data_IF_212644873243
#
_entry.id   IF_212644873243
#
_cell.length_a   1.000
_cell.length_b   1.000
_cell.length_c   1.000
_cell.angle_alpha   90.00
_cell.angle_beta   90.00
_cell.angle_gamma   90.00
#
_symmetry.space_group_name_H-M   'P 1'
#
loop_
_entity.id
_entity.type
_entity.pdbx_description
1 polymer ?
#
# COMPACT_ATOMS: atom_id res chain seq x y z
N UNK A 1 -27.94 41.97 35.98
CA UNK A 1 -26.40 42.60 35.75
C UNK A 1 -26.12 41.51 35.35
N UNK A 2 -25.66 41.44 34.48
CA UNK A 2 -24.17 40.32 33.16
C UNK A 2 -23.56 39.78 34.35
N UNK A 3 -23.08 38.37 33.96
CA UNK A 3 -22.02 37.71 34.40
C UNK A 3 -21.73 36.87 33.60
N UNK A 4 -21.49 36.50 32.24
CA UNK A 4 -20.83 36.29 31.38
C UNK A 4 -19.39 35.72 31.88
N UNK A 5 -19.40 34.27 32.18
CA UNK A 5 -18.21 33.44 32.73
C UNK A 5 -17.48 33.07 31.13
N UNK A 6 -17.30 33.78 30.53
CA UNK A 6 -16.17 33.61 29.03
C UNK A 6 -15.16 32.59 29.27
N UNK A 7 -15.10 31.63 29.70
CA UNK A 7 -14.48 30.22 29.80
C UNK A 7 -13.55 30.74 28.75
N UNK A 8 -12.31 31.05 28.61
CA UNK A 8 -11.46 30.96 27.50
C UNK A 8 -10.69 29.38 27.09
N UNK A 9 -11.10 28.99 26.45
CA UNK A 9 -10.99 27.67 25.84
C UNK A 9 -9.77 27.28 25.00
N UNK A 10 -8.57 27.26 25.35
CA UNK A 10 -7.49 27.52 24.78
C UNK A 10 -8.11 26.83 23.48
N UNK A 11 -7.29 26.73 22.91
CA UNK A 11 -7.54 26.21 21.58
C UNK A 11 -6.42 24.65 21.30
N UNK A 12 -6.76 23.71 21.74
CA UNK A 12 -6.15 22.02 22.09
C UNK A 12 -4.99 21.93 21.08
N UNK A 13 -4.25 21.24 21.50
CA UNK A 13 -3.26 20.77 20.25
C UNK A 13 -4.36 19.39 19.68
N UNK A 14 -4.34 19.32 18.39
CA UNK A 14 -4.81 18.06 17.78
C UNK A 14 -3.77 17.00 17.60
N UNK A 15 -4.11 15.62 18.49
CA UNK A 15 -2.52 14.95 18.43
C UNK A 15 -3.27 13.42 17.59
N UNK A 16 -3.19 13.02 15.97
CA UNK A 16 -3.78 12.42 15.22
C UNK A 16 -3.67 11.20 15.95
N UNK A 17 -4.47 10.03 16.49
CA UNK A 17 -4.73 8.58 16.80
C UNK A 17 -4.80 7.59 15.70
N UNK A 18 -4.09 6.38 15.97
CA UNK A 18 -4.55 5.39 14.95
C UNK A 18 -6.07 4.70 15.25
N UNK A 19 -7.12 4.43 13.44
CA UNK A 19 -7.95 4.18 14.05
C UNK A 19 -8.92 3.19 14.70
N UNK A 20 -7.56 2.32 14.56
CA UNK A 20 -7.78 0.94 15.85
C UNK A 20 -6.57 0.42 16.26
N UNK A 21 -6.86 0.29 17.92
CA UNK A 21 -5.97 -0.27 19.02
C UNK A 21 -5.74 -2.29 18.77
N UNK A 22 -4.82 -2.40 19.43
CA UNK A 22 -4.84 -3.77 19.80
C UNK A 22 -5.92 -4.27 20.87
N UNK A 23 -6.79 -5.17 20.18
CA UNK A 23 -8.39 -5.12 20.99
C UNK A 23 -9.14 -4.92 20.27
N UNK A 24 -9.20 -3.87 19.69
CA UNK A 24 -10.23 -3.80 18.29
C UNK A 24 -10.64 -3.97 17.06
N UNK A 25 -11.27 -4.24 16.66
CA UNK A 25 -11.70 -4.86 14.64
C UNK A 25 -11.18 -3.84 14.17
N UNK A 26 -10.15 -4.18 13.16
CA UNK A 26 -9.88 -3.18 12.07
C UNK A 26 -10.75 -3.25 10.87
N UNK A 27 -11.16 -1.65 10.80
CA UNK A 27 -12.13 -1.69 9.65
C UNK A 27 -11.10 -0.67 8.53
N UNK A 28 -11.73 -1.46 7.28
CA UNK A 28 -10.79 -1.00 6.44
C UNK A 28 -11.73 -0.81 5.10
N UNK A 29 -12.12 0.74 4.53
CA UNK A 29 -12.93 0.81 4.11
C UNK A 29 -12.77 0.50 2.23
N UNK A 30 -14.15 -0.15 2.08
CA UNK A 30 -14.46 -0.94 0.23
C UNK A 30 -13.85 -0.37 -0.17
N UNK A 31 -12.88 -0.43 -1.13
CA UNK A 31 -12.37 0.26 -2.28
C UNK A 31 -12.88 0.30 -3.49
N UNK A 32 -13.42 1.21 -4.13
CA UNK A 32 -14.28 1.23 -5.46
C UNK A 32 -13.70 1.28 -6.73
N UNK A 33 -11.96 1.37 -6.95
CA UNK A 33 -11.13 1.53 -7.24
C UNK A 33 -11.00 0.09 -8.42
N UNK A 34 -11.44 0.61 -9.88
CA UNK A 34 -11.12 -0.09 -10.91
C UNK A 34 -10.12 0.04 -11.57
N UNK A 35 -9.04 -0.77 -12.28
CA UNK A 35 -8.31 -0.89 -13.57
C UNK A 35 -8.31 0.12 -14.48
N UNK A 36 -9.71 0.97 -14.98
CA UNK A 36 -9.67 1.57 -15.84
C UNK A 36 -9.89 3.10 -15.22
N UNK A 37 -10.31 3.30 -13.76
CA UNK A 37 -10.32 4.47 -13.28
C UNK A 37 -8.94 5.77 -13.53
N UNK A 38 -7.86 5.00 -13.90
CA UNK A 38 -7.12 6.21 -14.44
C UNK A 38 -6.44 5.98 -15.48
N UNK A 39 -6.37 6.80 -16.38
CA UNK A 39 -5.63 6.59 -17.63
C UNK A 39 -4.10 6.86 -17.53
N UNK A 40 -3.51 6.07 -18.46
CA UNK A 40 -1.82 6.10 -18.66
C UNK A 40 -1.04 7.38 -19.47
N UNK A 41 -0.68 8.32 -18.51
CA UNK A 41 -0.64 9.78 -19.78
C UNK A 41 1.13 9.16 -20.26
N UNK A 42 1.15 10.10 -21.36
CA UNK A 42 2.52 9.92 -22.12
C UNK A 42 3.40 10.46 -21.20
N UNK A 43 4.47 9.82 -20.29
CA UNK A 43 5.86 10.39 -19.83
C UNK A 43 6.49 11.58 -20.44
N UNK A 44 6.83 11.76 -21.80
CA UNK A 44 6.99 12.63 -22.13
C UNK A 44 6.42 14.18 -22.55
N UNK A 45 5.21 13.97 -22.69
CA UNK A 45 4.32 15.01 -22.78
C UNK A 45 3.70 15.47 -21.80
N UNK A 46 3.31 14.49 -20.55
CA UNK A 46 2.41 14.84 -19.32
C UNK A 46 2.99 15.87 -18.64
N UNK A 47 2.10 16.89 -17.88
CA UNK A 47 2.70 17.55 -16.93
C UNK A 47 1.99 17.18 -15.54
N UNK A 48 2.41 17.87 -14.80
CA UNK A 48 1.78 17.57 -13.31
C UNK A 48 0.31 17.70 -12.77
N UNK A 49 -0.30 19.10 -14.03
CA UNK A 49 -2.01 18.90 -13.95
C UNK A 49 -2.37 17.53 -14.25
N UNK A 50 -1.83 17.12 -15.19
CA UNK A 50 -2.34 16.14 -15.84
C UNK A 50 -2.50 14.61 -15.09
N UNK A 51 -1.76 14.83 -13.83
CA UNK A 51 -1.57 13.39 -12.80
C UNK A 51 -2.09 14.00 -11.78
N UNK A 52 -3.11 14.79 -11.43
CA UNK A 52 -3.38 15.39 -10.57
C UNK A 52 -4.79 14.13 -9.74
N UNK A 53 -5.02 13.83 -10.78
CA UNK A 53 -6.46 12.52 -10.49
C UNK A 53 -5.30 11.07 -9.36
N UNK A 54 -4.13 11.19 -10.13
CA UNK A 54 -3.51 10.13 -9.66
C UNK A 54 -2.97 10.00 -8.26
N UNK A 55 -2.97 11.37 -8.13
CA UNK A 55 -1.95 11.34 -6.75
C UNK A 55 -3.20 10.96 -5.34
N UNK A 56 -4.73 11.08 -5.96
CA UNK A 56 -5.46 11.11 -5.06
C UNK A 56 -6.02 9.45 -5.51
N UNK A 57 -6.03 8.40 -6.83
CA UNK A 57 -6.55 7.34 -6.83
C UNK A 57 -5.49 6.20 -6.51
N UNK A 58 -5.97 5.50 -7.37
CA UNK A 58 -5.19 4.20 -7.53
C UNK A 58 -5.31 3.48 -8.71
N UNK A 59 -3.75 3.16 -8.72
CA UNK A 59 -3.71 2.43 -10.47
C UNK A 59 -3.67 1.39 -10.07
N UNK A 60 -4.39 -0.23 -10.58
CA UNK A 60 -4.91 -1.09 -10.33
C UNK A 60 -4.85 -1.93 -11.92
N UNK A 61 -4.28 -3.01 -12.12
CA UNK A 61 -4.28 -3.87 -13.06
C UNK A 61 -5.02 -5.19 -12.87
N UNK A 62 -5.17 -5.84 -12.20
CA UNK A 62 -5.95 -7.30 -11.56
C UNK A 62 -7.29 -6.64 -10.85
N UNK A 63 -8.37 -7.07 -11.36
CA UNK A 63 -9.72 -7.03 -10.87
C UNK A 63 -9.96 -7.76 -9.87
N UNK A 64 -10.77 -7.89 -9.41
CA UNK A 64 -11.40 -8.82 -8.22
C UNK A 64 -11.52 -10.34 -8.41
N UNK A 65 -11.69 -10.54 -9.36
CA UNK A 65 -11.71 -12.02 -9.83
C UNK A 65 -10.44 -12.27 -10.45
N UNK A 66 -9.35 -11.00 -10.54
CA UNK A 66 -7.99 -11.52 -11.06
C UNK A 66 -7.64 -11.73 -12.68
N UNK A 67 -8.88 -10.47 -13.29
CA UNK A 67 -8.40 -10.48 -14.80
C UNK A 67 -7.62 -9.19 -14.79
N UNK A 68 -6.65 -9.23 -15.56
CA UNK A 68 -5.88 -7.70 -16.51
C UNK A 68 -6.38 -7.00 -17.03
N UNK A 69 -7.06 -5.99 -16.56
CA UNK A 69 -7.84 -5.07 -17.76
C UNK A 69 -6.60 -3.40 -17.37
N UNK A 70 -7.52 -2.40 -18.28
CA UNK A 70 -6.72 -1.15 -17.94
C UNK A 70 -5.90 -1.00 -18.84
N UNK A 71 -5.68 0.68 -19.04
CA UNK A 71 -4.43 1.02 -20.00
C UNK A 71 -3.47 0.87 -18.94
N UNK A 72 -2.92 0.55 -18.37
CA UNK A 72 -1.92 0.15 -17.45
C UNK A 72 -1.68 -1.19 -17.30
N UNK A 73 -2.30 -2.37 -17.78
CA UNK A 73 -2.16 -3.76 -18.26
C UNK A 73 -0.78 -3.88 -18.92
N UNK A 74 0.66 -4.26 -18.74
CA UNK A 74 2.38 -4.27 -19.41
C UNK A 74 1.35 -5.44 -20.71
N UNK A 75 1.03 -6.35 -20.45
CA UNK A 75 0.87 -7.52 -21.30
C UNK A 75 1.68 -8.37 -21.21
N UNK A 76 2.85 -8.45 -20.11
CA UNK A 76 3.35 -9.36 -19.50
C UNK A 76 3.40 -10.87 -20.40
N UNK A 77 4.08 -11.31 -20.72
CA UNK A 77 3.81 -12.71 -20.86
C UNK A 77 3.81 -14.19 -19.97
N UNK A 78 3.56 -14.53 -19.68
CA UNK A 78 3.26 -15.96 -18.67
C UNK A 78 4.36 -16.20 -18.14
N UNK A 79 5.46 -16.29 -18.78
CA UNK A 79 6.93 -16.59 -18.02
C UNK A 79 7.52 -15.79 -16.97
N UNK A 80 7.38 -14.80 -17.76
CA UNK A 80 7.50 -13.14 -16.75
C UNK A 80 6.97 -13.19 -16.00
N UNK A 81 5.55 -13.33 -15.80
CA UNK A 81 4.55 -13.50 -14.45
C UNK A 81 5.16 -14.86 -13.56
N UNK A 82 5.51 -15.66 -13.93
CA UNK A 82 5.77 -16.95 -13.50
C UNK A 82 7.45 -16.62 -12.93
N UNK A 83 8.10 -15.97 -13.64
CA UNK A 83 9.56 -15.15 -12.64
C UNK A 83 9.12 -14.72 -11.62
N UNK A 84 8.23 -13.70 -11.56
CA UNK A 84 8.11 -12.99 -10.63
C UNK A 84 7.21 -13.44 -9.58
N UNK A 85 6.44 -14.54 -9.84
CA UNK A 85 6.08 -14.98 -8.55
C UNK A 85 6.92 -16.17 -7.83
N UNK A 86 7.86 -16.51 -8.61
CA UNK A 86 8.88 -17.42 -7.95
C UNK A 86 9.56 -16.62 -7.10
N UNK A 87 9.79 -15.69 -7.21
CA UNK A 87 10.92 -14.63 -6.68
C UNK A 87 10.28 -13.85 -5.81
N UNK A 88 8.63 -13.70 -5.35
CA UNK A 88 7.89 -13.29 -4.43
C UNK A 88 7.85 -14.45 -3.51
N UNK A 89 7.27 -16.07 -3.52
CA UNK A 89 7.77 -17.19 -3.07
C UNK A 89 8.61 -17.60 -2.14
N UNK A 90 9.84 -16.67 -2.95
CA UNK A 90 11.53 -16.95 -2.61
C UNK A 90 11.38 -16.46 -1.92
N UNK A 91 11.26 -14.93 -1.45
CA UNK A 91 11.23 -13.56 -0.29
C UNK A 91 10.85 -14.20 0.68
N UNK A 92 9.60 -14.64 0.46
CA UNK A 92 8.63 -14.58 1.59
C UNK A 92 9.29 -16.38 2.06
N UNK A 93 9.50 -16.95 1.80
CA UNK A 93 10.28 -18.39 2.02
C UNK A 93 11.67 -17.93 2.98
N UNK A 94 12.08 -17.10 2.45
CA UNK A 94 13.32 -16.72 3.23
C UNK A 94 13.37 -16.00 4.36
N UNK A 95 12.41 -14.39 4.11
CA UNK A 95 11.79 -14.11 5.82
C UNK A 95 12.17 -14.92 6.92
N UNK A 96 11.23 -16.13 6.13
CA UNK A 96 10.38 -16.93 7.44
C UNK A 96 11.80 -18.02 8.03
N UNK A 97 12.69 -17.90 7.01
CA UNK A 97 13.87 -18.78 7.82
C UNK A 97 14.62 -17.76 8.52
N UNK A 98 15.14 -16.48 7.43
CA UNK A 98 16.11 -15.54 8.69
C UNK A 98 15.14 -15.30 10.01
N UNK A 99 13.85 -14.95 10.33
CA UNK A 99 13.16 -14.83 11.45
C UNK A 99 13.42 -15.88 12.34
N UNK A 100 13.41 -17.74 11.99
CA UNK A 100 14.10 -18.40 12.77
C UNK A 100 15.23 -18.32 13.42
N UNK A 101 16.34 -18.09 12.07
CA UNK A 101 17.51 -17.94 12.95
C UNK A 101 17.96 -16.60 13.70
N UNK A 102 17.20 -15.82 13.42
CA UNK A 102 17.01 -14.89 14.28
C UNK A 102 17.04 -15.08 15.47
N UNK A 103 15.76 -16.22 15.71
CA UNK A 103 14.84 -16.24 17.41
C UNK A 103 16.06 -17.40 17.28
N UNK A 104 17.25 -18.25 17.43
CA UNK A 104 17.68 -18.86 17.68
C UNK A 104 19.13 -18.67 17.88
N UNK A 105 19.01 -16.96 17.44
CA UNK A 105 20.24 -16.18 17.97
C UNK A 105 21.59 -16.49 16.83
N UNK A 106 21.23 -17.21 15.70
CA UNK A 106 22.44 -17.44 14.80
C UNK A 106 22.19 -15.87 13.74
N UNK A 107 21.61 -14.81 14.31
CA UNK A 107 21.10 -13.54 13.22
C UNK A 107 21.31 -12.67 14.39
N UNK A 108 21.62 -11.79 14.65
CA UNK A 108 21.48 -10.56 15.65
C UNK A 108 19.95 -9.51 15.43
N UNK A 109 19.75 -9.26 14.13
CA UNK A 109 18.93 -8.87 14.00
C UNK A 109 18.05 -8.83 12.50
N UNK A 110 16.73 -9.42 12.29
CA UNK A 110 16.32 -8.89 10.74
C UNK A 110 15.07 -8.45 10.70
N UNK A 111 14.38 -7.99 9.34
CA UNK A 111 13.73 -7.46 9.64
C UNK A 111 12.27 -8.31 8.35
N UNK A 112 10.91 -8.50 8.40
CA UNK A 112 10.50 -9.29 7.67
C UNK A 112 10.14 -8.10 6.52
N UNK A 113 9.67 -8.87 4.94
CA UNK A 113 8.77 -7.56 4.15
C UNK A 113 7.34 -8.70 3.53
N UNK A 114 6.61 -9.12 4.76
CA UNK A 114 5.34 -10.24 4.42
C UNK A 114 4.56 -8.64 4.15
N UNK A 115 3.38 -9.26 2.79
CA UNK A 115 2.63 -8.24 2.18
C UNK A 115 3.30 -7.65 0.72
N UNK A 116 4.46 -7.07 1.52
CA UNK A 116 5.33 -6.39 0.23
C UNK A 116 6.01 -6.54 -0.85
N UNK A 117 6.21 -8.38 -0.64
CA UNK A 117 7.13 -8.81 -1.64
C UNK A 117 7.09 -8.34 -3.04
N UNK A 118 5.72 -8.29 -3.38
CA UNK A 118 5.66 -7.81 -4.74
C UNK A 118 6.00 -6.62 -5.55
N UNK A 119 6.44 -5.21 -4.71
CA UNK A 119 7.20 -4.34 -4.49
C UNK A 119 8.30 -4.41 -4.90
N UNK A 120 9.30 -5.40 -3.98
CA UNK A 120 10.33 -5.37 -3.77
C UNK A 120 10.94 -5.91 -4.85
N UNK A 121 10.13 -6.88 -5.45
CA UNK A 121 10.71 -7.54 -6.94
C UNK A 121 10.47 -7.10 -7.99
N UNK A 122 9.19 -6.30 -7.98
CA UNK A 122 8.74 -5.68 -9.59
C UNK A 122 9.85 -4.54 -9.85
N UNK A 123 11.27 -4.48 -9.91
CA UNK A 123 11.89 -3.35 -10.11
C UNK A 123 12.44 -3.39 -11.38
#
# INVERSE_FOLDING_TARGET
MTGDEQGGGLDGFTVPDAPSRPGDESHFEPWTYTPDDLNQPDPNTCTSKDTTKHAEGLIRVLDDEGVASGAWNPNLSADELRLGLEQMCRLRIFDDRMMKMQRTGKLSFYMRSLGEEAIAISQ
#
